data_IF_172829399083
#
_entry.id   IF_172829399083
#
_cell.length_a   1.000
_cell.length_b   1.000
_cell.length_c   1.000
_cell.angle_alpha   90.00
_cell.angle_beta   90.00
_cell.angle_gamma   90.00
#
_symmetry.space_group_name_H-M   'P 1'
#
loop_
_entity.id
_entity.type
_entity.pdbx_description
1 polymer ?
#
# COMPACT_ATOMS: atom_id res chain seq x y z
N UNK A 1 16.37 -59.66 17.75
CA UNK A 1 17.24 -58.88 17.41
C UNK A 1 16.22 -57.97 16.06
N UNK A 2 15.75 -56.64 16.73
CA UNK A 2 14.96 -55.85 16.09
C UNK A 2 14.94 -54.74 15.91
N UNK A 3 15.47 -54.68 14.78
CA UNK A 3 15.61 -53.34 13.99
C UNK A 3 14.55 -52.06 13.79
N UNK A 4 14.80 -51.12 15.00
CA UNK A 4 14.29 -50.02 15.06
C UNK A 4 14.34 -48.93 13.86
N UNK A 5 13.02 -49.03 12.69
CA UNK A 5 13.76 -48.34 11.86
C UNK A 5 12.61 -46.64 12.43
N UNK A 6 14.02 -45.72 12.35
CA UNK A 6 13.52 -44.16 12.69
C UNK A 6 13.44 -43.61 11.52
N UNK A 7 12.29 -43.28 10.83
CA UNK A 7 12.37 -42.50 9.66
C UNK A 7 12.02 -40.91 10.44
N UNK A 8 13.12 -40.32 10.13
CA UNK A 8 13.17 -39.00 10.12
C UNK A 8 12.25 -38.08 8.95
N UNK A 9 11.34 -37.61 9.60
CA UNK A 9 10.42 -36.10 9.09
C UNK A 9 11.25 -35.09 8.93
N UNK A 10 12.25 -34.78 8.14
CA UNK A 10 13.12 -33.46 8.24
C UNK A 10 12.64 -32.59 6.70
N UNK A 11 11.16 -32.71 6.11
CA UNK A 11 10.88 -31.98 4.94
C UNK A 11 10.23 -30.87 5.74
N UNK A 12 9.43 -30.62 6.54
CA UNK A 12 8.39 -29.60 6.78
C UNK A 12 9.23 -27.97 6.97
N UNK A 13 10.06 -28.06 7.32
CA UNK A 13 10.53 -26.40 7.81
C UNK A 13 11.60 -25.63 6.73
N UNK A 14 11.82 -26.54 5.74
CA UNK A 14 12.32 -25.24 4.24
C UNK A 14 11.06 -24.45 3.69
N UNK A 15 10.12 -25.23 3.85
CA UNK A 15 8.64 -24.31 2.69
C UNK A 15 8.42 -23.16 3.96
N UNK A 16 8.45 -23.33 5.33
CA UNK A 16 8.21 -22.25 6.05
C UNK A 16 9.03 -21.34 6.29
N UNK A 17 10.27 -21.59 6.39
CA UNK A 17 11.27 -20.49 5.98
C UNK A 17 11.33 -19.62 4.84
N UNK A 18 11.22 -20.59 3.54
CA UNK A 18 11.07 -19.64 2.56
C UNK A 18 9.79 -19.03 2.50
N UNK A 19 8.51 -19.21 2.38
CA UNK A 19 7.67 -18.22 2.67
C UNK A 19 7.55 -17.16 3.63
N UNK A 20 8.25 -16.95 4.92
CA UNK A 20 8.34 -16.15 5.84
C UNK A 20 9.28 -15.11 5.55
N UNK A 21 10.29 -15.57 4.32
CA UNK A 21 11.34 -14.71 3.61
C UNK A 21 10.58 -14.38 2.83
N UNK A 22 9.79 -14.65 2.49
CA UNK A 22 9.32 -13.75 0.94
C UNK A 22 8.38 -12.74 1.12
N UNK A 23 7.45 -12.91 2.71
CA UNK A 23 6.39 -11.95 2.95
C UNK A 23 7.16 -10.53 3.73
N UNK A 24 8.98 -10.34 4.36
CA UNK A 24 9.62 -9.74 4.49
C UNK A 24 9.91 -9.08 3.36
N UNK A 25 10.49 -9.83 2.73
CA UNK A 25 11.69 -9.35 1.19
C UNK A 25 9.96 -8.20 0.84
N UNK A 26 8.60 -8.82 0.54
CA UNK A 26 8.01 -7.95 -0.06
C UNK A 26 8.07 -6.56 0.75
N UNK A 27 7.83 -6.52 1.72
CA UNK A 27 8.17 -5.78 2.93
C UNK A 27 8.95 -4.32 2.57
N UNK A 28 10.07 -5.21 2.45
CA UNK A 28 11.14 -4.09 2.16
C UNK A 28 11.07 -3.83 1.00
N UNK A 29 10.34 -4.74 0.07
CA UNK A 29 10.38 -3.68 -1.45
C UNK A 29 9.27 -2.86 -1.47
N UNK A 30 8.23 -2.55 -0.85
CA UNK A 30 6.77 -1.76 -0.46
C UNK A 30 8.01 -0.34 0.35
N UNK A 31 8.99 -0.67 1.28
CA UNK A 31 9.57 0.33 1.50
C UNK A 31 10.64 0.99 0.23
N UNK A 32 10.92 0.44 -0.56
CA UNK A 32 11.90 0.57 -1.32
C UNK A 32 11.05 1.42 -2.53
N UNK A 33 10.26 1.02 -3.32
CA UNK A 33 8.70 1.16 -3.76
C UNK A 33 8.34 2.93 -3.18
N UNK A 34 8.08 3.27 -1.77
CA UNK A 34 7.94 4.52 -1.52
C UNK A 34 9.20 5.47 -1.62
N UNK A 35 10.26 5.05 -0.93
CA UNK A 35 11.31 5.72 -1.07
C UNK A 35 11.38 6.27 -2.76
N UNK A 36 11.61 5.43 -3.62
CA UNK A 36 12.06 5.51 -4.76
C UNK A 36 10.96 6.68 -5.77
N UNK A 37 9.89 6.30 -5.06
CA UNK A 37 8.56 7.68 -5.58
C UNK A 37 8.58 8.60 -4.99
N UNK A 38 9.08 8.84 -4.07
CA UNK A 38 9.23 9.83 -3.21
C UNK A 38 11.09 10.83 -3.45
N UNK A 39 11.57 9.82 -3.93
CA UNK A 39 12.87 10.52 -4.29
C UNK A 39 12.89 11.27 -6.15
N UNK A 40 11.55 10.58 -6.45
CA UNK A 40 11.48 11.60 -7.69
C UNK A 40 11.38 13.16 -8.10
N UNK A 41 11.96 13.70 -8.22
CA UNK A 41 11.84 15.09 -8.62
C UNK A 41 10.50 15.64 -9.03
N UNK A 42 9.89 16.48 -9.02
CA UNK A 42 8.61 16.84 -9.64
C UNK A 42 7.32 15.44 -10.16
N UNK A 43 7.86 14.79 -9.78
CA UNK A 43 6.49 13.55 -9.81
C UNK A 43 6.56 12.58 -8.43
N UNK A 44 6.72 13.60 -7.49
CA UNK A 44 6.36 12.68 -5.83
C UNK A 44 5.07 12.44 -5.84
N UNK A 45 4.32 11.80 -4.93
CA UNK A 45 3.01 11.86 -3.99
C UNK A 45 3.25 13.47 -3.47
N UNK A 46 2.07 14.39 -3.81
CA UNK A 46 2.09 15.94 -2.76
C UNK A 46 2.09 15.33 -1.08
N UNK A 47 2.74 16.48 -0.86
CA UNK A 47 3.03 16.44 0.47
C UNK A 47 1.61 16.41 1.28
N UNK A 48 0.58 17.53 0.72
CA UNK A 48 -0.75 17.67 0.91
C UNK A 48 -1.16 16.35 1.55
N UNK A 49 -1.27 15.47 0.22
CA UNK A 49 -1.79 14.15 0.12
C UNK A 49 -1.09 12.83 1.13
N UNK A 50 0.35 13.22 1.35
CA UNK A 50 0.39 12.21 2.43
C UNK A 50 0.42 12.81 3.73
N UNK A 51 -0.19 13.92 3.84
CA UNK A 51 -0.28 14.49 5.37
C UNK A 51 -1.53 14.28 6.05
N UNK A 52 -2.39 14.15 5.07
CA UNK A 52 -3.89 14.10 4.94
C UNK A 52 -4.26 12.35 4.82
N UNK A 53 -3.14 11.66 4.56
CA UNK A 53 -3.36 9.77 4.58
C UNK A 53 -3.92 9.62 5.66
N UNK A 54 -5.08 8.63 5.56
CA UNK A 54 -5.51 7.71 6.91
C UNK A 54 -4.78 6.62 6.53
N UNK A 55 -4.66 6.07 5.38
CA UNK A 55 -3.98 4.29 5.45
C UNK A 55 -2.88 4.81 4.08
N UNK A 56 -2.56 4.02 4.01
CA UNK A 56 -1.09 4.05 2.69
C UNK A 56 -0.75 1.89 2.64
N UNK A 57 -1.16 2.38 1.23
CA UNK A 57 -0.85 0.82 0.79
C UNK A 57 0.91 0.90 -0.11
N UNK A 58 1.20 -0.06 -0.65
CA UNK A 58 2.17 -0.32 -1.21
C UNK A 58 1.82 -1.64 -1.90
N UNK A 59 1.78 -1.91 -3.56
CA UNK A 59 2.23 -3.44 -3.96
C UNK A 59 3.34 -2.85 -5.18
N UNK A 60 4.54 -3.85 -4.35
CA UNK A 60 5.90 -3.69 -5.03
C UNK A 60 4.89 -4.72 -6.69
N UNK A 61 5.30 -4.62 -8.18
CA UNK A 61 5.76 -5.49 -8.99
C UNK A 61 4.20 -6.06 -9.42
N UNK A 62 3.11 -5.34 -9.42
CA UNK A 62 1.71 -5.46 -9.45
C UNK A 62 1.63 -6.03 -11.24
N UNK A 63 1.10 -7.24 -11.30
CA UNK A 63 1.44 -7.80 -12.73
C UNK A 63 0.07 -7.53 -13.33
N UNK A 64 -0.08 -6.81 -14.80
CA UNK A 64 -1.22 -6.34 -15.44
C UNK A 64 -0.85 -6.85 -16.60
N UNK A 65 -1.76 -7.91 -17.32
CA UNK A 65 -1.70 -9.18 -18.32
C UNK A 65 -3.01 -8.67 -19.11
N UNK A 66 -3.11 -8.07 -20.00
CA UNK A 66 -4.26 -8.02 -21.01
C UNK A 66 -3.72 -8.56 -22.56
N UNK A 67 -4.83 -9.64 -23.12
CA UNK A 67 -5.06 -10.02 -24.17
C UNK A 67 -6.41 -10.04 -24.50
N UNK A 68 -6.75 -8.71 -25.01
CA UNK A 68 -8.34 -8.77 -25.66
C UNK A 68 -8.98 -9.03 -23.78
N UNK A 69 -8.84 -9.96 -22.90
CA UNK A 69 -9.64 -9.34 -22.18
C UNK A 69 -8.21 -9.13 -20.74
N UNK A 70 -8.42 -8.32 -19.73
CA UNK A 70 -7.27 -8.40 -19.21
C UNK A 70 -7.18 -8.79 -17.53
N UNK A 71 -6.52 -8.74 -16.87
CA UNK A 71 -6.15 -8.85 -15.01
C UNK A 71 -5.08 -8.57 -15.01
N UNK A 72 -5.09 -8.04 -13.57
CA UNK A 72 -4.10 -7.80 -12.08
C UNK A 72 -3.84 -8.16 -11.32
N UNK A 73 -3.09 -8.47 -10.83
CA UNK A 73 -2.88 -9.37 -9.69
C UNK A 73 -1.54 -9.19 -8.74
N UNK A 74 -1.49 -8.50 -7.84
CA UNK A 74 0.00 -7.92 -6.47
C UNK A 74 -0.23 -8.18 -5.42
N UNK A 75 0.63 -8.51 -4.94
CA UNK A 75 0.95 -8.86 -3.20
C UNK A 75 1.59 -7.29 -2.90
N UNK A 76 1.04 -7.01 -1.51
CA UNK A 76 1.83 -5.72 -0.84
C UNK A 76 0.75 -5.69 0.86
N UNK A 77 1.36 -4.47 1.09
CA UNK A 77 1.17 -4.35 2.58
C UNK A 77 0.15 -2.93 2.91
N UNK A 78 -0.51 -3.30 3.59
CA UNK A 78 -1.39 -1.47 4.07
C UNK A 78 -1.10 -1.47 5.33
N UNK A 79 -0.96 0.20 6.11
CA UNK A 79 -0.91 0.78 7.36
C UNK A 79 -1.58 1.61 7.20
N UNK A 80 -2.01 1.95 8.97
CA UNK A 80 -3.18 3.17 8.90
C UNK A 80 -2.98 3.60 9.72
N UNK A 81 -3.10 5.32 9.89
CA UNK A 81 -2.47 6.02 10.47
C UNK A 81 -3.74 6.16 12.36
N UNK A 82 -2.77 5.99 13.18
CA UNK A 82 -3.20 5.92 14.65
C UNK A 82 -2.77 7.36 15.16
N UNK A 83 -3.70 7.84 16.54
CA UNK A 83 -2.84 8.73 17.49
C UNK A 83 -1.68 8.65 17.51
N UNK A 84 -0.81 7.71 18.04
CA UNK A 84 0.39 7.48 18.31
C UNK A 84 1.03 6.71 17.75
N UNK A 85 0.84 7.53 16.21
CA UNK A 85 1.71 6.98 15.10
C UNK A 85 0.79 6.21 13.87
N UNK A 86 1.76 4.77 13.06
CA UNK A 86 1.31 3.99 12.11
C UNK A 86 0.95 2.93 12.94
N UNK A 87 -0.09 1.76 11.99
CA UNK A 87 -0.49 0.85 12.89
C UNK A 87 0.69 -0.72 12.30
N UNK A 88 1.09 -1.83 12.47
CA UNK A 88 1.47 -2.59 12.43
C UNK A 88 0.88 -2.84 10.96
N UNK A 89 1.78 -3.56 9.37
CA UNK A 89 1.43 -3.50 7.94
C UNK A 89 0.14 -4.69 8.12
N UNK A 90 -0.68 -4.42 7.59
CA UNK A 90 -1.00 -5.62 7.23
C UNK A 90 -0.99 -6.22 5.38
N UNK A 91 -0.74 -7.40 5.98
CA UNK A 91 -0.21 -8.09 3.94
C UNK A 91 -1.87 -7.86 2.97
N UNK A 92 -2.16 -7.66 2.39
CA UNK A 92 -2.63 -7.23 1.33
C UNK A 92 -2.69 -8.01 -0.53
N UNK A 93 -3.64 -8.49 -0.86
CA UNK A 93 -3.89 -8.90 -2.52
C UNK A 93 -4.52 -8.27 -2.95
N UNK A 94 -3.98 -7.35 -4.28
CA UNK A 94 -5.22 -6.73 -5.29
C UNK A 94 -5.36 -7.80 -6.38
N UNK A 95 -6.61 -8.01 -6.90
CA UNK A 95 -7.37 -8.84 -7.89
C UNK A 95 -8.11 -7.69 -8.92
N UNK A 96 -8.07 -7.74 -10.31
CA UNK A 96 -9.58 -6.96 -11.07
C UNK A 96 -8.82 -7.49 -12.60
N UNK A 97 -10.02 -7.56 -12.91
CA UNK A 97 -10.41 -7.79 -14.60
C UNK A 97 -10.32 -6.10 -15.62
N UNK A 98 -9.60 -6.23 -16.24
CA UNK A 98 -9.62 -4.92 -17.24
C UNK A 98 -10.10 -5.04 -18.52
N UNK A 99 -10.78 -4.37 -19.51
CA UNK A 99 -10.98 -4.63 -20.26
C UNK A 99 -10.20 -3.52 -21.31
N UNK A 100 -9.47 -4.14 -22.37
CA UNK A 100 -8.49 -2.91 -23.31
C UNK A 100 -7.94 -3.66 -24.23
N UNK A 101 -7.22 -3.26 -25.58
CA UNK A 101 -6.69 -3.85 -26.07
C UNK A 101 -5.33 -4.09 -26.53
N UNK A 102 -5.35 -3.48 -24.96
CA UNK A 102 -3.72 -3.93 -25.16
C UNK A 102 -3.01 -5.52 -25.11
N UNK A 103 -2.20 -5.62 -25.79
CA UNK A 103 -1.28 -7.07 -25.94
C UNK A 103 0.11 -6.75 -25.30
N UNK A 104 0.31 -7.35 -24.18
CA UNK A 104 1.29 -7.32 -23.27
C UNK A 104 1.10 -7.84 -21.66
N UNK A 105 2.05 -7.70 -21.21
CA UNK A 105 2.30 -8.02 -19.56
C UNK A 105 3.16 -7.25 -19.30
N UNK A 106 2.78 -6.19 -18.15
CA UNK A 106 3.84 -5.29 -17.54
C UNK A 106 3.46 -5.23 -15.64
N UNK A 107 4.88 -5.46 -15.27
CA UNK A 107 5.06 -4.96 -13.94
C UNK A 107 4.86 -3.37 -13.53
N UNK A 108 4.03 -2.75 -12.69
CA UNK A 108 4.03 -2.05 -12.13
C UNK A 108 3.96 -1.85 -10.61
N UNK A 109 4.58 -0.96 -10.01
CA UNK A 109 4.57 -0.78 -9.06
C UNK A 109 3.53 0.39 -8.28
N UNK A 110 2.42 0.04 -7.34
CA UNK A 110 1.70 0.69 -6.99
C UNK A 110 1.71 0.92 -5.79
N UNK A 111 1.17 2.58 -5.26
CA UNK A 111 0.84 2.90 -4.03
C UNK A 111 -0.42 3.56 -4.09
N UNK A 112 -1.35 3.21 -3.21
CA UNK A 112 -2.37 4.03 -2.74
C UNK A 112 -2.44 4.32 -1.33
N UNK A 113 -2.93 5.65 -1.46
CA UNK A 113 -3.25 6.57 -0.26
C UNK A 113 -4.75 6.82 -0.08
N UNK A 114 -5.12 6.25 1.16
CA UNK A 114 -7.05 6.57 1.76
C UNK A 114 -6.46 7.67 2.62
N UNK A 115 -7.47 8.59 1.60
CA UNK A 115 -7.55 9.88 2.25
C UNK A 115 -8.47 10.53 3.24
N UNK A 116 -10.13 9.80 2.98
CA UNK A 116 -10.54 9.98 4.32
C UNK A 116 -10.93 8.86 5.48
N UNK A 117 -12.34 8.72 6.54
CA UNK A 117 -12.22 8.23 6.79
C UNK A 117 -13.16 6.87 6.78
N UNK A 118 -13.95 7.17 5.58
CA UNK A 118 -14.74 6.41 4.93
C UNK A 118 -13.82 5.22 3.78
N UNK A 119 -12.63 5.67 3.62
CA UNK A 119 -12.05 5.01 2.56
C UNK A 119 -11.16 3.54 3.62
N UNK A 120 -10.76 4.16 4.90
CA UNK A 120 -10.42 3.77 5.91
C UNK A 120 -11.47 2.43 6.34
N UNK A 121 -12.95 2.84 6.30
CA UNK A 121 -13.77 1.48 7.22
C UNK A 121 -14.28 0.61 5.90
N UNK A 122 -13.58 1.03 4.86
CA UNK A 122 -13.67 0.17 3.61
C UNK A 122 -12.83 -0.40 3.88
N UNK A 123 -11.02 -0.23 3.66
CA UNK A 123 -10.21 -0.86 4.19
C UNK A 123 -10.23 -1.97 5.25
N UNK A 124 -10.88 -1.67 6.66
CA UNK A 124 -11.06 -2.22 7.48
C UNK A 124 -11.69 -3.53 7.23
N UNK A 125 -12.86 -3.24 6.33
CA UNK A 125 -13.81 -4.33 5.73
C UNK A 125 -13.09 -5.77 5.41
N UNK A 126 -11.39 -5.90 5.42
CA UNK A 126 -10.89 -6.70 4.69
C UNK A 126 -11.25 -7.38 2.99
N UNK A 127 -12.51 -7.19 2.64
CA UNK A 127 -12.37 -6.95 0.98
C UNK A 127 -13.31 -5.85 0.53
N UNK A 128 -13.16 -5.10 -0.54
CA UNK A 128 -13.78 -4.19 -0.66
C UNK A 128 -13.47 -3.57 -2.43
N UNK A 129 -13.96 -3.65 -3.20
CA UNK A 129 -14.07 -2.97 -4.82
C UNK A 129 -13.70 -1.56 -4.61
N UNK A 130 -12.49 -1.46 -5.71
CA UNK A 130 -12.85 0.08 -6.11
C UNK A 130 -13.12 0.50 -7.01
N UNK A 131 -13.86 1.63 -6.93
CA UNK A 131 -14.98 2.66 -7.83
C UNK A 131 -16.31 1.86 -7.60
N UNK A 132 -16.66 0.89 -6.85
CA UNK A 132 -17.81 0.26 -6.59
C UNK A 132 -17.96 0.69 -4.59
N UNK A 133 -17.58 -0.21 -4.22
CA UNK A 133 -17.47 -0.06 -2.91
C UNK A 133 -16.82 1.17 -1.83
N UNK A 134 -15.73 1.19 -2.79
CA UNK A 134 -14.99 2.81 -2.17
C UNK A 134 -14.44 3.56 -4.22
N UNK A 135 -14.88 5.22 -3.76
CA UNK A 135 -14.32 5.67 -5.07
C UNK A 135 -13.00 5.95 -5.27
N UNK A 136 -12.41 5.55 -6.01
CA UNK A 136 -11.09 5.75 -6.47
C UNK A 136 -10.64 6.25 -7.39
N UNK A 137 -9.65 7.25 -7.52
CA UNK A 137 -9.27 8.44 -8.70
C UNK A 137 -7.95 8.02 -9.15
N UNK A 138 -7.20 8.21 -10.00
CA UNK A 138 -5.54 8.60 -10.49
C UNK A 138 -5.46 9.82 -9.46
N UNK A 139 -4.01 9.70 -8.36
CA UNK A 139 -3.91 11.13 -7.94
C UNK A 139 -3.00 11.48 -8.61
N UNK A 140 -3.16 13.23 -8.21
CA UNK A 140 -2.52 14.12 -8.60
C UNK A 140 -0.66 14.17 -8.71
N UNK A 141 -0.31 14.21 -9.48
CA UNK A 141 1.05 14.70 -9.51
C UNK A 141 1.93 15.26 -9.89
N UNK A 142 3.28 15.96 -9.27
CA UNK A 142 3.74 17.07 -9.44
C UNK A 142 3.49 18.41 -8.70
N UNK A 143 3.97 19.75 -9.25
CA UNK A 143 3.70 21.15 -8.67
C UNK A 143 2.13 21.74 -8.78
N UNK A 144 1.78 20.83 -10.15
CA UNK A 144 0.69 21.47 -10.63
C UNK A 144 -0.77 20.89 -9.85
N UNK A 145 -0.64 19.97 -9.12
CA UNK A 145 -1.38 18.96 -8.60
C UNK A 145 -2.81 20.09 -7.68
N UNK A 146 -2.20 21.13 -7.24
CA UNK A 146 -3.10 22.47 -6.42
C UNK A 146 -3.98 22.59 -7.29
N UNK A 147 -3.70 22.65 -8.97
CA UNK A 147 -5.45 23.06 -9.70
C UNK A 147 -6.06 22.30 -9.63
N UNK A 148 -5.52 21.10 -9.73
CA UNK A 148 -7.12 19.84 -10.18
C UNK A 148 -7.41 18.92 -8.81
N UNK A 149 -7.09 19.59 -7.44
CA UNK A 149 -7.30 18.96 -6.27
C UNK A 149 -8.39 18.67 -5.71
N UNK A 150 -9.08 19.76 -5.63
CA UNK A 150 -10.98 19.77 -5.36
C UNK A 150 -12.07 18.36 -5.61
N UNK A 151 -11.75 18.28 -7.07
CA UNK A 151 -12.32 17.03 -7.79
C UNK A 151 -11.78 15.39 -6.84
N UNK A 152 -10.42 15.48 -7.59
CA UNK A 152 -9.47 14.40 -6.99
C UNK A 152 -9.58 13.69 -5.50
N UNK A 153 -9.72 14.75 -4.57
CA UNK A 153 -9.40 15.12 -3.32
C UNK A 153 -10.31 14.55 -2.12
N UNK A 154 -11.54 14.63 -3.56
CA UNK A 154 -13.24 13.86 -3.19
C UNK A 154 -12.72 12.59 -2.86
N UNK A 155 -11.93 11.64 -3.82
CA UNK A 155 -11.95 10.38 -3.61
C UNK A 155 -11.66 10.00 -2.63
N UNK A 156 -11.88 8.74 -2.05
CA UNK A 156 -11.78 7.98 -1.02
C UNK A 156 -9.91 7.25 -0.57
N UNK A 157 -9.94 6.30 -2.46
CA UNK A 157 -8.63 6.26 -2.56
C UNK A 157 -8.20 6.66 -3.40
N UNK A 158 -7.01 7.58 -3.49
CA UNK A 158 -6.34 8.02 -4.65
C UNK A 158 -4.57 7.03 -4.87
N UNK A 159 -4.80 6.76 -6.28
CA UNK A 159 -3.86 5.72 -6.58
C UNK A 159 -2.62 6.41 -7.76
N UNK A 160 -1.80 5.43 -7.41
CA UNK A 160 -0.44 5.82 -8.29
C UNK A 160 0.23 5.02 -8.60
N UNK A 161 1.14 4.63 -9.97
CA UNK A 161 1.66 4.03 -10.14
C UNK A 161 3.08 4.72 -11.11
N UNK A 162 4.00 3.14 -10.61
CA UNK A 162 5.83 3.49 -11.10
C UNK A 162 5.53 2.27 -12.46
N UNK A 163 6.31 2.45 -13.49
CA UNK A 163 6.44 1.79 -14.76
C UNK A 163 7.80 2.35 -15.16
N UNK A 164 8.67 1.49 -15.10
CA UNK A 164 10.26 1.84 -16.02
C UNK A 164 10.74 3.09 -15.64
N UNK A 165 10.65 3.49 -14.45
CA UNK A 165 10.19 4.85 -14.37
C UNK A 165 9.85 6.10 -14.43
N UNK A 166 8.56 5.62 -14.84
CA UNK A 166 7.73 6.91 -15.49
C UNK A 166 6.56 6.82 -14.06
N UNK A 167 6.24 8.01 -13.41
CA UNK A 167 5.30 7.99 -12.40
C UNK A 167 3.62 8.49 -13.04
N UNK A 168 2.93 7.62 -12.99
CA UNK A 168 1.19 8.19 -13.02
C UNK A 168 0.38 8.16 -12.06
N UNK A 169 -0.86 8.82 -12.25
CA UNK A 169 -1.75 8.25 -11.40
C UNK A 169 -2.47 7.32 -12.61
N UNK A 170 -3.10 6.27 -11.57
CA UNK A 170 -3.75 5.03 -12.61
C UNK A 170 -4.93 4.46 -12.09
N UNK A 171 -5.77 4.92 -13.08
CA UNK A 171 -7.50 3.88 -12.73
C UNK A 171 -7.46 2.62 -11.89
N UNK A 172 -7.97 2.39 -11.53
CA UNK A 172 -8.15 0.29 -10.89
C UNK A 172 -9.59 0.55 -10.63
N UNK A 173 -10.53 0.87 -11.09
CA UNK A 173 -12.43 0.67 -10.77
C UNK A 173 -11.92 -0.40 -11.15
N UNK A 174 -12.78 -1.54 -10.52
CA UNK A 174 -13.00 -2.76 -10.71
C UNK A 174 -12.20 -3.94 -9.91
N UNK A 175 -11.51 -3.06 -9.64
CA UNK A 175 -10.27 -4.08 -8.62
C UNK A 175 -10.24 -4.15 -7.31
N UNK A 176 -10.47 -5.62 -6.62
CA UNK A 176 -10.72 -5.71 -5.48
C UNK A 176 -9.48 -5.87 -4.42
N UNK A 177 -9.46 -5.28 -3.63
CA UNK A 177 -8.73 -5.64 -2.67
C UNK A 177 -9.03 -6.28 -1.22
N UNK A 178 -8.23 -7.21 -0.81
CA UNK A 178 -8.43 -8.41 0.08
C UNK A 178 -6.89 -8.42 0.91
N UNK A 179 -7.41 -8.66 2.59
CA UNK A 179 -6.55 -9.35 3.08
C UNK A 179 -5.89 -10.48 2.77
N UNK A 180 -4.42 -10.59 2.58
CA UNK A 180 -3.87 -11.77 2.43
C UNK A 180 -3.56 -12.72 3.71
N UNK A 181 -4.32 -13.61 3.89
CA UNK A 181 -4.47 -14.30 5.27
C UNK A 181 -3.58 -15.06 5.56
N UNK A 182 -3.27 -15.57 4.69
CA UNK A 182 -1.45 -16.90 3.91
C UNK A 182 -0.04 -15.70 4.91
N UNK A 183 -0.53 -14.87 3.78
CA UNK A 183 1.00 -13.84 4.56
C UNK A 183 0.85 -13.11 6.21
N UNK A 184 -0.58 -13.18 6.05
CA UNK A 184 -1.03 -12.68 7.74
C UNK A 184 -0.35 -13.37 8.50
N UNK A 185 -0.73 -14.70 8.09
CA UNK A 185 0.11 -15.89 9.37
C UNK A 185 1.36 -15.99 9.41
N UNK A 186 1.83 -15.57 7.99
CA UNK A 186 3.73 -15.73 7.96
C UNK A 186 3.79 -15.06 8.82
N UNK A 187 3.12 -13.28 8.55
CA UNK A 187 4.20 -12.40 9.36
C UNK A 187 3.78 -12.29 10.81
N UNK A 188 2.68 -13.00 11.08
CA UNK A 188 2.37 -13.00 13.12
C UNK A 188 2.47 -14.18 13.72
N UNK A 189 2.39 -15.22 12.98
CA UNK A 189 1.85 -16.69 13.65
C UNK A 189 0.66 -16.97 13.48
N UNK A 190 -0.09 -16.05 13.53
CA UNK A 190 -1.68 -16.72 13.20
C UNK A 190 -1.88 -15.38 12.61
N UNK A 191 -3.53 -16.09 12.03
CA UNK A 191 -4.71 -15.08 11.16
C UNK A 191 -5.27 -14.06 12.73
N UNK A 192 -4.63 -12.87 11.70
CA UNK A 192 -5.66 -11.48 12.78
C UNK A 192 -6.29 -10.91 11.92
N UNK A 193 -7.29 -10.36 12.10
CA UNK A 193 -8.23 -9.68 10.92
C UNK A 193 -7.96 -8.62 10.68
N UNK A 194 -7.66 -7.72 9.77
CA UNK A 194 -7.69 -6.07 9.08
C UNK A 194 -7.87 -5.39 9.94
N UNK A 195 -9.10 -5.48 10.90
CA UNK A 195 -9.78 -4.73 11.83
C UNK A 195 -8.56 -4.12 12.75
N UNK A 196 -8.32 -5.23 13.23
CA UNK A 196 -7.06 -5.84 14.51
C UNK A 196 -5.80 -5.06 14.36
N UNK A 197 -4.57 -5.69 13.42
CA UNK A 197 -3.81 -5.26 12.74
C UNK A 197 -3.86 -3.78 12.68
N UNK A 198 -4.86 -2.80 11.56
CA UNK A 198 -4.80 -1.65 11.36
C UNK A 198 -5.33 -0.97 11.95
N UNK A 199 -6.05 -1.07 13.13
CA UNK A 199 -6.73 -0.30 14.45
C UNK A 199 -5.52 -0.21 15.26
N UNK A 200 -4.05 -0.91 15.13
CA UNK A 200 -3.03 -0.88 16.10
C UNK A 200 -3.45 -1.66 17.56
N UNK A 201 -4.21 -2.88 17.39
CA UNK A 201 -4.30 -3.74 18.58
C UNK A 201 -3.21 -4.64 18.88
N UNK A 202 -1.94 -4.63 17.14
CA UNK A 202 -1.33 -5.90 16.82
C UNK A 202 -0.08 -5.07 16.55
N UNK A 203 1.09 -5.69 17.48
CA UNK A 203 2.54 -5.06 17.38
C UNK A 203 3.07 -4.88 16.38
N UNK A 204 3.83 -4.46 15.56
CA UNK A 204 4.80 -4.63 14.33
C UNK A 204 6.17 -5.52 14.48
N UNK A 205 6.03 -6.40 13.81
CA UNK A 205 7.38 -7.44 13.52
C UNK A 205 8.57 -6.71 13.28
N UNK A 206 10.01 -7.15 13.81
CA UNK A 206 11.32 -6.25 13.21
C UNK A 206 11.09 -6.54 11.64
N UNK A 207 10.26 -7.48 11.28
CA UNK A 207 10.23 -7.38 9.50
C UNK A 207 9.29 -6.03 8.97
N UNK A 208 8.61 -5.38 9.67
CA UNK A 208 7.70 -4.34 9.38
C UNK A 208 8.56 -2.69 9.30
N UNK A 209 9.60 -2.94 10.02
CA UNK A 209 10.57 -1.76 10.41
C UNK A 209 10.56 -1.27 8.91
N UNK A 210 11.16 -1.50 8.17
CA UNK A 210 11.90 -0.61 6.99
C UNK A 210 10.31 -0.56 6.31
N UNK A 211 9.39 -0.48 6.26
CA UNK A 211 7.98 0.20 5.50
C UNK A 211 7.71 1.51 6.68
N UNK A 212 7.70 1.01 7.73
CA UNK A 212 6.67 1.83 8.64
C UNK A 212 8.18 3.16 8.83
N UNK A 213 9.17 3.10 8.64
CA UNK A 213 10.29 3.78 8.85
C UNK A 213 9.93 4.76 7.51
N UNK A 214 9.99 3.84 5.97
CA UNK A 214 9.46 5.05 5.21
C UNK A 214 8.13 5.70 5.41
N UNK A 215 7.22 4.78 5.99
CA UNK A 215 5.97 5.59 5.89
C UNK A 215 5.83 7.04 6.96
N UNK A 216 6.53 7.16 8.34
CA UNK A 216 6.90 7.59 9.16
C UNK A 216 7.72 8.79 8.07
N UNK A 217 9.01 8.63 7.75
CA UNK A 217 9.31 9.57 7.14
C UNK A 217 9.15 10.68 6.29
N UNK A 218 8.31 10.24 5.07
CA UNK A 218 7.10 11.10 3.79
C UNK A 218 5.95 11.53 4.90
N UNK A 219 5.20 10.97 5.77
CA UNK A 219 4.31 11.69 6.44
C UNK A 219 4.44 12.60 7.34
N UNK A 220 5.31 12.05 8.14
CA UNK A 220 6.06 13.62 9.03
C UNK A 220 6.54 14.42 8.50
N UNK A 221 7.23 14.90 7.79
CA UNK A 221 7.85 15.65 7.06
C UNK A 221 6.51 16.70 6.29
N UNK A 222 5.96 16.03 5.16
CA UNK A 222 4.57 16.35 5.39
C UNK A 222 3.63 17.09 5.86
N UNK A 223 3.63 17.25 7.02
CA UNK A 223 3.47 17.70 8.43
C UNK A 223 3.84 18.91 8.84
N UNK A 224 5.17 19.14 8.85
CA UNK A 224 5.95 20.07 9.27
C UNK A 224 5.98 20.96 7.65
N UNK A 225 6.04 20.38 6.64
CA UNK A 225 5.76 21.97 5.67
C UNK A 225 4.42 22.24 5.64
N UNK A 226 3.00 21.25 5.54
CA UNK A 226 1.86 22.19 5.82
C UNK A 226 1.49 23.21 7.02
N UNK A 227 2.45 23.00 8.28
CA UNK A 227 2.25 23.99 9.11
C UNK A 227 3.14 25.08 8.78
N UNK A 228 3.80 24.86 8.45
CA UNK A 228 4.78 26.08 8.15
C UNK A 228 4.41 26.83 7.03
N UNK A 229 3.69 26.52 6.17
CA UNK A 229 2.81 26.97 5.45
C UNK A 229 1.84 27.98 5.42
N UNK A 230 0.90 26.86 6.66
CA UNK A 230 -0.31 27.45 7.07
C UNK A 230 0.59 29.07 8.50
N UNK A 231 1.37 28.55 8.51
CA UNK A 231 2.18 30.31 9.77
C UNK A 231 2.67 30.89 8.63
N UNK A 232 3.58 30.54 7.18
CA UNK A 232 4.14 31.79 6.79
C UNK A 232 2.33 32.62 5.68
N UNK A 233 1.21 32.06 6.04
CA UNK A 233 0.39 32.53 5.19
C UNK A 233 -0.97 33.76 6.11
N UNK A 234 -0.60 33.73 7.54
CA UNK A 234 -0.69 34.63 8.27
C UNK A 234 -0.69 36.00 7.50
N UNK A 235 -1.88 36.93 7.29
CA UNK A 235 -1.71 38.18 6.96
C UNK A 235 -1.37 39.25 7.74
N UNK A 236 0.04 39.86 7.61
CA UNK A 236 0.70 40.98 8.51
C UNK A 236 -0.52 41.81 8.64
N UNK A 237 -0.62 41.72 9.90
CA UNK A 237 -1.93 42.67 10.23
C UNK A 237 -1.26 44.45 10.28
N UNK A 238 -1.79 45.03 9.58
CA UNK A 238 -1.76 46.61 9.37
C UNK A 238 -2.66 47.53 10.78
#
# INVERSE_FOLDING_TARGET
>A
MVLSLCSVLTGVSWAADKDQSDIAKRIDESAKVLNEIMATPDKAIPDNVLSSAKCIAVIPSMVKIAIGFGGNHGKGVATCRLESGWSAPAPITITGGSWGLQLGGQAIDLVMIVTNEQGMQHLLSSKFKLGADASAAAGPVGRDAAADTDIKMRAEVLTYSRSRGLFAGIDLSGSSLTQDKDDTRLLYGNFVPFSEILSGKVQATAASEPFLSAVRKYSGQSRESSKNEKLGAAPASN
#
